data_IF_175893470107
#
_entry.id   IF_175893470107
#
_cell.length_a   1.000
_cell.length_b   1.000
_cell.length_c   1.000
_cell.angle_alpha   90.00
_cell.angle_beta   90.00
_cell.angle_gamma   90.00
#
_symmetry.space_group_name_H-M   'P 1'
#
loop_
_entity.id
_entity.type
_entity.pdbx_description
1 polymer ?
#
# COMPACT_ATOMS: atom_id res chain seq x y z
N UNK A 1 -4.82 4.96 22.57
CA UNK A 1 -4.10 3.10 21.74
C UNK A 1 -2.86 2.47 22.75
N UNK A 2 -3.28 1.21 23.63
CA UNK A 2 -1.56 0.87 23.90
C UNK A 2 -0.49 1.02 22.77
N UNK A 3 0.80 0.95 23.49
CA UNK A 3 1.88 1.29 23.07
C UNK A 3 2.14 -0.06 22.30
N UNK A 4 1.92 -1.34 22.58
CA UNK A 4 1.91 -2.39 21.75
C UNK A 4 0.94 -2.28 20.65
N UNK A 5 -0.08 -1.81 20.84
CA UNK A 5 -1.08 -1.78 19.02
C UNK A 5 -0.34 -0.95 18.26
N UNK A 6 0.60 -0.13 18.95
CA UNK A 6 1.11 1.04 17.77
C UNK A 6 1.97 0.26 16.89
N UNK A 7 3.21 -0.57 18.18
CA UNK A 7 4.07 -1.30 17.22
C UNK A 7 3.59 -2.11 16.79
N UNK A 8 2.79 -2.87 16.49
CA UNK A 8 1.89 -4.21 16.07
C UNK A 8 1.37 -3.39 14.54
N UNK A 9 0.81 -2.02 15.07
CA UNK A 9 0.27 -1.24 13.67
C UNK A 9 1.64 -0.74 12.21
N UNK A 10 2.17 -0.27 13.33
CA UNK A 10 3.88 0.84 12.44
C UNK A 10 4.53 -0.51 11.77
N UNK A 11 4.88 -2.02 12.30
CA UNK A 11 5.17 -2.98 12.09
C UNK A 11 4.20 -3.73 10.38
N UNK A 12 3.02 -3.67 10.40
CA UNK A 12 2.10 -3.92 9.37
C UNK A 12 2.44 -3.07 8.65
N UNK A 13 3.05 -1.32 8.22
CA UNK A 13 3.06 -0.41 7.72
C UNK A 13 4.50 -1.00 6.82
N UNK A 14 5.70 -1.46 7.67
CA UNK A 14 6.79 -1.47 7.31
C UNK A 14 6.85 -3.51 6.86
N UNK A 15 6.29 -3.92 7.14
CA UNK A 15 6.06 -4.78 6.13
C UNK A 15 5.35 -5.10 4.91
N UNK A 16 4.38 -4.14 4.29
CA UNK A 16 3.78 -3.67 3.19
C UNK A 16 4.72 -3.16 2.33
N UNK A 17 5.62 -1.97 2.83
CA UNK A 17 6.79 -1.37 2.55
C UNK A 17 7.79 -2.30 1.64
N UNK A 18 8.25 -3.61 2.67
CA UNK A 18 9.43 -4.59 2.09
C UNK A 18 8.48 -5.33 1.25
N UNK A 19 7.01 -5.97 1.22
CA UNK A 19 7.00 -6.60 0.26
C UNK A 19 6.39 -5.82 -1.03
N UNK A 20 6.57 -4.25 -1.09
CA UNK A 20 6.18 -3.59 -2.26
C UNK A 20 7.48 -3.16 -2.89
N UNK A 21 8.80 -3.52 -2.11
CA UNK A 21 9.90 -3.07 -2.67
C UNK A 21 10.42 -4.59 -3.49
N UNK A 22 10.48 -5.82 -2.76
CA UNK A 22 10.48 -6.93 -3.23
C UNK A 22 9.95 -7.06 -4.70
N UNK A 23 8.44 -7.34 -4.54
CA UNK A 23 7.63 -7.05 -5.71
C UNK A 23 8.51 -6.77 -7.24
N UNK A 24 8.35 -5.06 -6.86
CA UNK A 24 9.18 -4.17 -7.90
C UNK A 24 9.98 -4.79 -8.34
N UNK A 25 11.26 -4.99 -7.58
CA UNK A 25 12.66 -5.65 -7.50
C UNK A 25 12.45 -6.80 -8.68
N UNK A 26 10.92 -8.22 -8.61
CA UNK A 26 11.41 -9.17 -9.09
C UNK A 26 10.20 -8.72 -9.92
N UNK A 27 9.50 -7.35 -10.26
CA UNK A 27 8.52 -7.90 -11.40
C UNK A 27 7.20 -8.86 -11.09
N UNK A 28 6.73 -8.73 -9.61
CA UNK A 28 6.10 -9.45 -9.20
C UNK A 28 4.72 -8.85 -8.55
N UNK A 29 4.09 -9.34 -8.72
CA UNK A 29 2.43 -8.76 -7.59
C UNK A 29 3.00 -8.74 -6.12
N UNK A 30 2.41 -7.96 -5.55
CA UNK A 30 2.29 -8.20 -3.80
C UNK A 30 1.01 -8.77 -3.38
N UNK A 31 1.35 -10.16 -3.29
CA UNK A 31 0.57 -10.90 -2.10
C UNK A 31 -0.01 -10.42 -1.39
N UNK A 32 -1.66 -10.30 -1.33
CA UNK A 32 -2.06 -9.63 0.29
C UNK A 32 -2.12 -11.04 1.33
N UNK A 33 -1.95 -10.52 2.24
CA UNK A 33 -1.92 -11.40 3.12
C UNK A 33 -3.53 -11.86 3.95
N UNK A 34 -3.50 -13.50 4.05
CA UNK A 34 -4.55 -13.51 3.87
C UNK A 34 -5.34 -13.36 5.25
N UNK A 35 -7.00 -13.28 4.88
CA UNK A 35 -7.78 -12.72 6.21
C UNK A 35 -8.00 -13.93 7.00
N UNK A 36 -6.63 -13.86 8.37
CA UNK A 36 -7.40 -14.93 9.40
C UNK A 36 -8.81 -14.04 10.51
N UNK A 37 -8.96 -14.62 10.73
CA UNK A 37 -10.32 -14.37 11.47
C UNK A 37 -9.81 -13.96 13.35
N UNK A 38 -8.79 -14.63 13.00
CA UNK A 38 -8.28 -14.97 14.93
C UNK A 38 -7.12 -13.72 15.05
N UNK A 39 -6.98 -12.74 16.00
CA UNK A 39 -5.84 -12.27 16.65
C UNK A 39 -5.98 -10.72 16.45
N UNK A 40 -6.38 -10.10 17.79
CA UNK A 40 -6.47 -8.80 17.92
C UNK A 40 -5.11 -8.15 17.55
N UNK A 41 -4.08 -8.49 17.40
CA UNK A 41 -2.62 -8.00 17.04
C UNK A 41 -2.55 -8.30 16.13
N UNK A 42 -2.71 -9.24 15.24
CA UNK A 42 -3.20 -9.49 13.68
C UNK A 42 -3.90 -8.22 13.22
N UNK A 43 -4.94 -7.42 13.92
CA UNK A 43 -5.96 -6.57 13.37
C UNK A 43 -5.32 -4.99 13.19
N UNK A 44 -4.25 -4.89 14.15
CA UNK A 44 -3.73 -3.36 14.29
C UNK A 44 -2.49 -3.63 13.35
N UNK A 45 -1.97 -4.86 12.91
CA UNK A 45 -0.99 -5.24 12.29
C UNK A 45 -1.40 -5.09 10.96
N UNK A 46 -2.85 -5.74 10.34
CA UNK A 46 -3.12 -5.49 9.09
C UNK A 46 -4.25 -4.25 8.56
N UNK A 47 -4.05 -3.44 10.27
CA UNK A 47 -4.65 -2.33 9.81
C UNK A 47 -3.25 -1.29 9.14
N UNK A 48 -2.03 -1.81 9.77
CA UNK A 48 -1.00 -1.28 9.07
C UNK A 48 -0.70 -1.34 8.15
N UNK A 49 -0.82 -2.54 7.57
CA UNK A 49 -0.63 -3.12 6.18
C UNK A 49 -1.45 -1.89 5.21
N UNK A 50 -2.30 -2.26 5.49
CA UNK A 50 -3.58 -1.72 4.39
C UNK A 50 -3.82 -0.10 4.76
N UNK A 51 -3.13 0.74 5.41
CA UNK A 51 -3.23 2.25 5.94
C UNK A 51 -2.64 2.70 4.92
N UNK A 52 -1.56 1.75 4.07
CA UNK A 52 -0.52 3.12 2.87
C UNK A 52 -1.30 2.86 1.87
N UNK A 53 -1.53 4.28 1.31
CA UNK A 53 -1.98 5.15 0.08
C UNK A 53 -1.13 4.30 -0.87
N UNK A 54 -1.30 4.62 -1.86
CA UNK A 54 -0.64 4.27 -3.53
C UNK A 54 0.44 5.12 -3.23
N UNK A 55 0.38 6.52 -2.65
CA UNK A 55 1.30 7.82 -3.05
C UNK A 55 2.36 7.26 -2.12
N UNK A 56 2.31 7.02 -0.99
CA UNK A 56 2.81 6.61 -0.24
C UNK A 56 4.00 5.84 -0.74
N UNK A 57 3.17 4.06 -1.13
CA UNK A 57 4.02 3.35 -2.06
C UNK A 57 5.08 3.92 -2.85
N UNK A 58 4.32 5.02 -3.82
CA UNK A 58 5.32 5.32 -5.03
C UNK A 58 6.25 6.44 -4.37
N UNK A 59 6.00 7.12 -3.54
CA UNK A 59 7.08 7.58 -2.65
C UNK A 59 8.15 7.03 -2.41
N UNK A 60 8.15 5.81 -1.94
CA UNK A 60 9.38 5.00 -0.54
C UNK A 60 9.97 4.39 -1.99
N UNK A 61 9.08 3.95 -3.06
CA UNK A 61 9.55 2.70 -3.74
C UNK A 61 10.24 3.90 -4.80
N UNK A 62 10.25 5.16 -5.38
CA UNK A 62 11.40 6.17 -6.25
C UNK A 62 12.67 6.25 -5.03
N UNK A 63 12.10 6.17 -3.96
CA UNK A 63 13.65 6.79 -2.90
C UNK A 63 14.03 5.61 -2.88
N UNK A 64 13.59 4.28 -3.11
CA UNK A 64 14.57 3.42 -2.92
C UNK A 64 15.22 2.60 -4.19
N UNK A 65 14.10 3.09 -5.12
CA UNK A 65 14.96 2.99 -6.54
C UNK A 65 15.87 3.92 -6.95
N UNK A 66 15.94 5.04 -6.26
CA UNK A 66 16.47 6.15 -7.13
C UNK A 66 15.62 6.63 -7.97
N UNK A 67 14.49 6.68 -7.81
CA UNK A 67 13.72 7.01 -9.48
C UNK A 67 13.30 8.22 -8.84
N UNK A 68 13.57 9.19 -10.07
CA UNK A 68 12.77 10.93 -9.79
C UNK A 68 11.57 10.54 -10.01
N UNK A 69 10.43 11.17 -8.85
CA UNK A 69 8.82 11.20 -8.56
C UNK A 69 7.96 11.66 -10.15
N UNK A 70 7.78 9.90 -10.60
CA UNK A 70 6.94 10.63 -11.55
C UNK A 70 5.47 11.84 -11.05
N UNK A 71 5.38 12.76 -11.98
CA UNK A 71 4.52 13.38 -11.60
C UNK A 71 3.29 12.55 -11.44
N UNK A 72 2.55 12.98 -10.38
CA UNK A 72 1.19 12.13 -10.45
C UNK A 72 0.36 12.88 -11.34
N UNK A 73 0.03 12.11 -12.36
CA UNK A 73 -0.65 12.63 -13.47
C UNK A 73 -2.11 12.53 -12.26
N UNK A 74 -2.36 14.01 -12.60
CA UNK A 74 -4.05 14.26 -12.08
C UNK A 74 -5.18 13.30 -12.74
N UNK A 75 -4.70 13.06 -14.01
CA UNK A 75 -5.27 11.83 -15.07
C UNK A 75 -5.40 10.53 -13.44
N UNK A 76 -6.73 10.54 -12.87
CA UNK A 76 -6.99 9.45 -12.17
C UNK A 76 -7.77 9.00 -13.12
N UNK A 77 -7.24 7.24 -13.06
CA UNK A 77 -7.61 6.37 -14.59
C UNK A 77 -9.32 6.22 -13.78
N UNK A 78 -9.76 6.70 -12.88
CA UNK A 78 -11.16 6.87 -12.51
C UNK A 78 -11.86 7.75 -13.39
N UNK A 79 -11.20 8.70 -13.54
CA UNK A 79 -11.93 9.90 -14.25
C UNK A 79 -12.23 9.31 -15.71
N UNK A 80 -11.24 8.45 -16.53
CA UNK A 80 -11.63 8.07 -17.96
C UNK A 80 -12.17 6.61 -18.08
N UNK A 81 -12.71 6.35 -16.35
CA UNK A 81 -13.65 5.12 -16.21
C UNK A 81 -15.20 5.85 -16.26
N UNK A 82 -15.41 6.70 -15.62
CA UNK A 82 -16.42 7.76 -15.36
C UNK A 82 -16.96 8.07 -16.49
N UNK A 83 -16.32 8.93 -17.31
CA UNK A 83 -16.32 9.18 -19.01
C UNK A 83 -16.69 8.14 -19.60
N UNK A 84 -16.43 7.04 -19.58
CA UNK A 84 -16.87 5.80 -20.42
C UNK A 84 -18.44 5.32 -20.06
N UNK A 85 -18.34 5.10 -18.44
CA UNK A 85 -19.52 4.82 -18.07
C UNK A 85 -20.76 6.13 -17.74
N UNK A 86 -20.52 7.26 -18.22
CA UNK A 86 -21.76 8.82 -17.73
C UNK A 86 -22.13 8.70 -19.51
N UNK A 87 -21.25 7.52 -20.15
CA UNK A 87 -21.94 7.98 -22.01
C UNK A 87 -23.26 7.06 -22.16
N UNK A 88 -24.01 6.92 -21.61
CA UNK A 88 -25.29 6.26 -21.95
C UNK A 88 -26.42 7.26 -21.82
#
# INVERSE_FOLDING_TARGET
MSKRNQEWFESGRKARFKATLEAARNHTAVILPESSYNATAHSFWRQGWNSISLAEMREYLDTQLGRKPAPVSQDHPLTAIKQRLGSR
#
